data_IF_316508169362
#
_entry.id   IF_316508169362
#
_cell.length_a   1.000
_cell.length_b   1.000
_cell.length_c   1.000
_cell.angle_alpha   90.00
_cell.angle_beta   90.00
_cell.angle_gamma   90.00
#
_symmetry.space_group_name_H-M   'P 1'
#
loop_
_entity.id
_entity.type
_entity.pdbx_description
1 polymer ?
#
# COMPACT_ATOMS: atom_id res chain seq x y z
N UNK A 1 4.05 -4.85 -1.57
CA UNK A 1 3.25 -6.21 -1.04
C UNK A 1 4.46 -7.15 -1.90
N UNK A 2 5.38 -7.49 -1.33
CA UNK A 2 6.45 -8.30 -1.84
C UNK A 2 5.59 -9.61 -2.21
N UNK A 3 4.80 -10.43 -1.83
CA UNK A 3 4.29 -11.90 -2.51
C UNK A 3 2.75 -11.46 -1.59
N UNK A 4 1.67 -12.27 -2.44
CA UNK A 4 0.52 -12.50 -2.78
C UNK A 4 -0.15 -11.47 -2.78
N UNK A 5 0.43 -10.07 -3.27
CA UNK A 5 -0.16 -8.98 -3.75
C UNK A 5 -1.48 -9.49 -5.37
N UNK A 6 -1.47 -10.21 -5.79
CA UNK A 6 -2.04 -10.62 -6.93
C UNK A 6 -3.83 -10.86 -6.03
N UNK A 7 -3.76 -11.57 -5.17
CA UNK A 7 -4.90 -12.01 -4.29
C UNK A 7 -5.69 -11.25 -4.05
N UNK A 8 -5.55 -9.76 -3.80
CA UNK A 8 -6.02 -8.52 -3.51
C UNK A 8 -6.52 -7.87 -4.61
N UNK A 9 -7.72 -7.17 -4.42
CA UNK A 9 -8.55 -5.93 -5.31
C UNK A 9 -7.73 -5.15 -5.42
N UNK A 10 -7.58 -4.80 -6.62
CA UNK A 10 -6.32 -3.87 -6.97
C UNK A 10 -6.85 -2.26 -6.45
N UNK A 11 -5.86 -1.42 -6.83
CA UNK A 11 -6.00 -0.10 -6.12
C UNK A 11 -7.23 0.87 -6.69
N UNK A 12 -8.03 1.20 -6.06
CA UNK A 12 -9.27 2.08 -6.77
C UNK A 12 -8.11 3.71 -7.22
N UNK A 13 -9.14 4.53 -7.66
CA UNK A 13 -8.22 5.72 -8.35
C UNK A 13 -8.21 6.55 -6.76
N UNK A 14 -8.62 6.39 -6.03
CA UNK A 14 -8.85 7.39 -4.51
C UNK A 14 -7.54 6.59 -4.21
N UNK A 15 -7.05 5.59 -4.11
CA UNK A 15 -5.98 5.24 -3.46
C UNK A 15 -4.49 5.67 -4.62
N UNK A 16 -4.74 5.62 -6.18
CA UNK A 16 -3.65 5.73 -7.10
C UNK A 16 -3.27 7.30 -6.65
N UNK A 17 -4.50 8.23 -6.43
CA UNK A 17 -4.78 10.00 -6.49
C UNK A 17 -3.73 9.95 -4.76
N UNK A 18 -3.86 8.80 -3.59
CA UNK A 18 -3.15 8.77 -2.99
C UNK A 18 -1.68 8.39 -2.66
N UNK A 19 -1.47 7.65 -3.42
CA UNK A 19 -0.17 6.83 -3.45
C UNK A 19 1.35 7.96 -4.09
N UNK A 20 0.37 8.59 -5.01
CA UNK A 20 1.10 9.67 -5.27
C UNK A 20 1.91 10.69 -4.52
N UNK A 21 1.27 10.54 -3.48
CA UNK A 21 2.07 11.67 -2.63
C UNK A 21 2.64 10.92 -1.44
N UNK A 22 3.21 9.52 -1.77
CA UNK A 22 3.82 8.39 -1.00
C UNK A 22 4.92 8.77 -0.83
N UNK A 23 6.02 8.63 0.37
CA UNK A 23 7.85 8.50 -0.09
C UNK A 23 8.07 7.35 -0.78
N UNK A 24 8.67 7.18 -1.24
CA UNK A 24 9.34 5.71 -1.98
C UNK A 24 8.09 4.89 -2.68
N UNK A 25 7.76 5.65 -3.34
CA UNK A 25 6.48 4.69 -3.73
C UNK A 25 7.36 3.55 -5.20
N UNK A 26 6.72 1.93 -5.17
CA UNK A 26 7.16 0.75 -5.60
C UNK A 26 5.91 0.64 -6.36
N UNK A 27 6.19 -0.29 -7.76
CA UNK A 27 4.81 -1.14 -8.21
C UNK A 27 3.99 -1.82 -7.36
N UNK A 28 4.02 -2.15 -6.39
CA UNK A 28 3.64 -3.27 -5.34
C UNK A 28 3.32 -2.41 -4.16
N UNK A 29 3.36 -1.22 -3.71
CA UNK A 29 2.70 -0.42 -2.63
C UNK A 29 1.29 -0.11 -2.61
N UNK A 30 0.75 -0.48 -2.09
CA UNK A 30 -0.80 -0.04 -1.42
C UNK A 30 -1.08 0.55 0.19
N UNK A 31 -2.16 1.46 0.28
CA UNK A 31 -2.77 1.96 0.99
C UNK A 31 -3.38 0.79 2.46
N UNK A 32 -2.18 0.05 3.38
CA UNK A 32 -2.68 -0.72 4.54
C UNK A 32 -4.20 -0.91 4.81
N UNK A 33 -4.66 0.37 5.30
CA UNK A 33 -6.07 0.35 5.06
C UNK A 33 -7.04 -0.12 4.25
N UNK A 34 -6.51 0.23 2.79
CA UNK A 34 -7.56 -0.15 1.97
C UNK A 34 -7.67 -1.82 1.50
N UNK A 35 -5.93 -2.56 1.68
CA UNK A 35 -5.60 -4.01 1.46
C UNK A 35 -6.99 -4.58 2.74
N UNK A 36 -7.99 -5.87 1.36
CA UNK A 36 -8.17 -6.35 2.33
C UNK A 36 -8.19 -8.15 2.26
N UNK A 37 -7.51 -8.70 2.94
CA UNK A 37 -6.58 -9.94 2.58
C UNK A 37 -7.66 -10.90 2.21
N UNK A 38 -7.41 -12.03 0.69
CA UNK A 38 -8.19 -12.70 0.77
C UNK A 38 -7.88 -14.20 0.61
N UNK A 39 -7.62 -15.24 -0.10
CA UNK A 39 -7.14 -16.42 0.05
C UNK A 39 -5.71 -16.95 -0.12
N UNK A 40 -5.21 -16.08 -0.37
CA UNK A 40 -3.37 -16.16 -0.20
C UNK A 40 -2.43 -15.38 0.62
N UNK A 41 -1.85 -16.06 1.47
CA UNK A 41 -0.99 -15.15 2.61
C UNK A 41 0.07 -13.88 1.91
N UNK A 42 0.06 -13.01 2.90
CA UNK A 42 0.59 -11.92 2.15
C UNK A 42 2.02 -11.58 2.92
N UNK A 43 3.44 -11.44 2.47
CA UNK A 43 4.19 -10.56 2.69
C UNK A 43 4.33 -9.21 2.55
N UNK A 44 4.66 -8.26 3.64
CA UNK A 44 4.05 -6.85 3.70
C UNK A 44 5.48 -6.47 4.32
N UNK A 45 6.20 -5.64 3.48
CA UNK A 45 7.13 -4.72 3.76
C UNK A 45 6.68 -3.17 4.24
N UNK A 46 6.96 -2.85 5.35
CA UNK A 46 6.66 -1.34 5.97
C UNK A 46 7.96 -0.69 5.63
N UNK A 47 7.39 0.52 4.76
CA UNK A 47 8.46 1.24 4.48
C UNK A 47 9.25 2.34 5.45
N UNK A 48 10.55 2.64 5.32
CA UNK A 48 11.41 3.28 6.45
C UNK A 48 10.99 4.64 7.13
N UNK A 49 10.41 5.00 5.97
CA UNK A 49 10.23 6.45 6.34
C UNK A 49 8.80 6.62 5.86
N UNK A 50 7.86 7.64 6.48
CA UNK A 50 5.88 7.72 5.87
C UNK A 50 6.21 9.39 5.97
N UNK A 51 5.12 9.90 5.36
CA UNK A 51 4.80 11.70 5.29
C UNK A 51 3.80 11.16 6.13
N UNK A 52 3.76 12.12 7.21
CA UNK A 52 3.30 12.41 8.58
C UNK A 52 2.34 13.81 8.67
N UNK A 53 1.76 14.84 8.18
CA UNK A 53 1.91 16.26 8.13
C UNK A 53 0.81 16.50 9.86
N UNK A 54 0.46 15.50 10.46
CA UNK A 54 -0.27 15.41 11.73
C UNK A 54 0.56 15.45 12.85
N UNK A 55 1.59 15.02 12.37
CA UNK A 55 3.26 14.41 13.37
C UNK A 55 3.90 15.98 12.95
N UNK A 56 3.39 17.05 13.66
CA UNK A 56 4.36 17.91 13.96
C UNK A 56 4.57 18.26 15.59
#
# INVERSE_FOLDING_TARGET
>A
LREGGDSVEPADELEDDMLDKAWGLEPDSRLSCQVLIADQDLVVELPKYTINHARE
#
